data_IF_318644494888
#
_entry.id   IF_318644494888
#
_cell.length_a   1.000
_cell.length_b   1.000
_cell.length_c   1.000
_cell.angle_alpha   90.00
_cell.angle_beta   90.00
_cell.angle_gamma   90.00
#
_symmetry.space_group_name_H-M   'P 1'
#
loop_
_entity.id
_entity.type
_entity.pdbx_description
1 polymer ?
#
# COMPACT_ATOMS: atom_id res chain seq x y z
N UNK A 1 20.57 17.80 -25.66
CA UNK A 1 19.41 18.03 -25.74
C UNK A 1 18.03 16.62 -25.05
N UNK A 2 17.80 17.22 -24.11
CA UNK A 2 16.52 16.35 -23.86
C UNK A 2 15.55 16.53 -24.84
N UNK A 3 15.08 15.84 -25.81
CA UNK A 3 13.96 15.99 -26.27
C UNK A 3 12.86 15.59 -25.65
N UNK A 4 11.83 16.64 -25.27
CA UNK A 4 10.64 16.83 -24.77
C UNK A 4 10.01 15.81 -24.92
N UNK A 5 9.11 14.41 -25.12
CA UNK A 5 7.76 14.14 -26.19
C UNK A 5 6.92 14.98 -25.21
N UNK A 6 6.24 14.86 -26.05
CA UNK A 6 4.71 15.69 -25.65
C UNK A 6 3.83 13.93 -24.92
N UNK A 7 2.76 15.09 -24.30
CA UNK A 7 1.89 13.85 -23.44
C UNK A 7 1.08 13.18 -24.34
N UNK A 8 0.87 13.52 -25.72
CA UNK A 8 0.20 12.87 -26.33
C UNK A 8 0.51 11.88 -27.41
N UNK A 9 2.26 11.87 -27.49
CA UNK A 9 2.88 11.18 -27.93
C UNK A 9 3.34 9.93 -27.16
N UNK A 10 3.07 10.43 -25.98
CA UNK A 10 3.28 9.40 -24.78
C UNK A 10 2.39 8.60 -24.60
N UNK A 11 1.16 8.83 -24.35
CA UNK A 11 0.04 8.10 -24.47
C UNK A 11 -0.14 7.14 -26.01
N UNK A 12 -0.33 7.88 -26.99
CA UNK A 12 -0.08 6.62 -28.18
C UNK A 12 0.92 5.85 -28.47
N UNK A 13 2.22 5.77 -27.41
CA UNK A 13 3.26 4.90 -27.37
C UNK A 13 2.56 3.66 -26.11
N UNK A 14 1.92 4.07 -25.22
CA UNK A 14 1.59 3.72 -24.30
C UNK A 14 0.36 2.32 -24.56
N UNK A 15 -0.71 3.33 -25.47
CA UNK A 15 -1.90 2.25 -26.93
C UNK A 15 -1.21 1.09 -26.99
N UNK A 16 -0.16 1.27 -27.85
CA UNK A 16 0.56 0.45 -28.92
C UNK A 16 1.05 -0.57 -28.43
N UNK A 17 1.75 0.12 -27.17
CA UNK A 17 3.16 -1.42 -26.13
C UNK A 17 1.52 -2.12 -25.08
N UNK A 18 0.86 -1.25 -24.65
CA UNK A 18 -0.51 -1.93 -24.18
C UNK A 18 -1.10 -3.08 -24.33
N UNK A 19 -1.32 -2.65 -26.05
CA UNK A 19 -2.15 -3.54 -26.88
C UNK A 19 -1.47 -5.13 -27.65
N UNK A 20 -0.12 -4.96 -27.21
CA UNK A 20 1.00 -5.57 -27.44
C UNK A 20 1.09 -7.10 -26.19
N UNK A 21 0.96 -6.54 -25.43
CA UNK A 21 0.96 -7.45 -24.00
C UNK A 21 0.27 -8.10 -23.54
N UNK A 22 -0.03 -9.17 -23.49
CA UNK A 22 -1.48 -10.42 -22.05
C UNK A 22 -0.85 -9.34 -21.31
N UNK A 23 -2.32 -9.00 -20.37
CA UNK A 23 -2.62 -8.97 -18.96
C UNK A 23 -1.83 -9.30 -17.89
N UNK A 24 -1.21 -10.28 -17.94
CA UNK A 24 -0.35 -11.18 -17.01
C UNK A 24 -0.03 -10.42 -15.97
N UNK A 25 0.78 -9.35 -16.68
CA UNK A 25 2.11 -8.93 -15.66
C UNK A 25 2.06 -7.06 -15.28
N UNK A 26 1.55 -6.48 -14.73
CA UNK A 26 1.44 -4.76 -14.84
C UNK A 26 2.87 -4.45 -14.09
N UNK A 27 3.27 -5.59 -13.04
CA UNK A 27 4.57 -4.70 -12.38
C UNK A 27 6.17 -5.19 -13.25
N UNK A 28 6.00 -6.11 -14.56
CA UNK A 28 6.97 -6.76 -15.84
C UNK A 28 7.04 -5.23 -16.55
N UNK A 29 5.07 -5.07 -16.81
CA UNK A 29 5.17 -3.72 -17.96
C UNK A 29 5.79 -2.73 -17.75
N UNK A 30 5.96 -2.66 -16.38
CA UNK A 30 6.14 -1.26 -15.58
C UNK A 30 7.66 -0.86 -15.97
N UNK A 31 8.28 -1.68 -15.09
CA UNK A 31 9.87 -2.34 -15.41
C UNK A 31 10.30 -2.00 -16.38
N UNK A 32 10.12 -3.00 -17.44
CA UNK A 32 10.35 -2.84 -18.83
C UNK A 32 10.09 -1.44 -19.66
N UNK A 33 9.06 -1.03 -19.54
CA UNK A 33 8.56 0.31 -20.33
C UNK A 33 8.62 1.79 -19.30
N UNK A 34 9.15 1.66 -18.40
CA UNK A 34 8.89 2.89 -17.59
C UNK A 34 9.79 3.99 -17.94
N UNK A 35 11.08 3.48 -18.35
CA UNK A 35 12.07 4.06 -18.98
C UNK A 35 11.28 5.03 -20.11
N UNK A 36 11.04 4.71 -21.14
CA UNK A 36 10.41 4.92 -22.44
C UNK A 36 9.39 5.64 -22.28
N UNK A 37 8.44 5.04 -21.07
CA UNK A 37 7.39 6.40 -20.36
C UNK A 37 7.14 7.20 -18.93
N UNK A 38 8.11 7.86 -19.17
CA UNK A 38 8.54 8.56 -17.82
C UNK A 38 7.54 9.34 -17.33
N UNK A 39 5.93 10.06 -17.67
CA UNK A 39 5.75 10.56 -17.01
C UNK A 39 4.64 9.38 -16.08
N UNK A 40 3.67 8.91 -17.43
CA UNK A 40 2.97 7.57 -17.09
C UNK A 40 3.15 6.56 -15.89
N UNK A 41 4.64 6.38 -15.94
CA UNK A 41 5.15 5.22 -15.05
C UNK A 41 5.15 6.36 -13.47
N UNK A 42 5.73 7.70 -13.76
CA UNK A 42 5.40 8.34 -12.46
C UNK A 42 4.19 8.61 -11.83
N UNK A 43 3.31 8.16 -12.34
CA UNK A 43 1.49 8.52 -12.34
C UNK A 43 1.21 7.04 -11.84
N UNK A 44 1.58 6.52 -12.62
CA UNK A 44 1.25 4.86 -11.87
C UNK A 44 2.21 4.79 -10.51
N UNK A 45 3.05 4.88 -10.24
CA UNK A 45 3.75 4.96 -9.20
C UNK A 45 3.01 5.67 -8.18
N UNK A 46 2.63 6.85 -8.26
CA UNK A 46 1.67 7.21 -7.37
C UNK A 46 0.20 6.85 -7.34
N UNK A 47 -0.43 6.05 -8.06
CA UNK A 47 -1.64 5.51 -7.88
C UNK A 47 -1.41 4.43 -7.15
N UNK A 48 -0.35 3.39 -7.52
CA UNK A 48 -0.64 2.54 -7.01
C UNK A 48 0.28 2.30 -5.48
N UNK A 49 0.80 3.37 -5.21
CA UNK A 49 0.82 3.67 -3.80
C UNK A 49 -0.03 3.92 -2.57
N UNK A 50 -1.04 4.27 -3.28
CA UNK A 50 -2.19 4.50 -2.53
C UNK A 50 -2.92 2.92 -2.34
N UNK A 51 -3.02 2.49 -1.65
CA UNK A 51 -3.86 0.86 -1.37
C UNK A 51 -4.94 1.17 -1.61
N UNK A 52 -6.13 0.52 -2.56
CA UNK A 52 -7.06 0.51 -2.56
C UNK A 52 -7.93 0.89 -1.18
N UNK A 53 -7.47 0.04 -0.52
CA UNK A 53 -8.24 0.27 0.61
C UNK A 53 -7.71 -0.44 2.56
N UNK A 54 -8.43 0.34 2.87
CA UNK A 54 -7.98 0.77 4.25
C UNK A 54 -7.31 -0.58 4.95
N UNK A 55 -7.55 -1.77 4.90
CA UNK A 55 -7.41 -3.30 4.94
C UNK A 55 -6.13 -3.30 5.57
N UNK A 56 -4.87 -2.62 4.86
CA UNK A 56 -3.69 -2.96 5.82
C UNK A 56 -3.15 -1.99 6.85
N UNK A 57 -3.83 -1.12 7.01
CA UNK A 57 -4.61 0.12 8.62
C UNK A 57 -4.73 -0.93 9.30
N UNK A 58 -6.04 -1.26 8.93
CA UNK A 58 -7.08 -2.01 10.06
C UNK A 58 -6.60 -3.43 10.66
N UNK A 59 -5.82 -4.33 9.85
CA UNK A 59 -4.72 -5.18 10.30
C UNK A 59 -3.60 -4.95 11.22
N UNK A 60 -3.01 -4.03 10.82
CA UNK A 60 -2.42 -3.21 12.16
C UNK A 60 -2.82 -2.72 13.47
N UNK A 61 -4.32 -2.20 13.05
CA UNK A 61 -4.75 -1.62 14.43
C UNK A 61 -5.37 -2.93 14.90
N UNK A 62 -5.64 -4.19 14.38
CA UNK A 62 -6.17 -5.16 14.81
C UNK A 62 -4.89 -6.06 15.85
N UNK A 63 -4.13 -6.33 15.02
CA UNK A 63 -2.74 -7.02 15.79
C UNK A 63 -2.85 -6.10 17.20
N UNK A 64 -2.08 -4.60 17.18
CA UNK A 64 -2.17 -3.38 18.21
C UNK A 64 -2.97 -3.79 19.20
N UNK A 65 -4.20 -3.88 19.18
CA UNK A 65 -5.42 -3.70 19.98
C UNK A 65 -5.21 -5.56 20.71
N UNK A 66 -4.73 -6.21 19.97
CA UNK A 66 -4.55 -7.80 20.43
C UNK A 66 -3.94 -7.93 21.47
N UNK A 67 -2.18 -7.06 20.92
CA UNK A 67 -1.21 -7.21 21.99
C UNK A 67 -1.57 -6.22 23.16
N UNK A 68 -2.25 -5.08 22.77
CA UNK A 68 -2.79 -3.96 24.21
C UNK A 68 -3.92 -4.71 25.16
N UNK A 69 -4.66 -5.39 24.45
CA UNK A 69 -5.29 -6.49 25.50
C UNK A 69 -5.05 -7.50 26.31
N UNK A 70 -4.09 -7.71 25.31
CA UNK A 70 -2.98 -8.85 26.51
C UNK A 70 -2.41 -8.44 27.27
N UNK A 71 -1.65 -7.29 27.61
CA UNK A 71 -0.93 -6.33 28.58
C UNK A 71 -2.08 -5.67 29.77
N UNK A 72 -2.95 -5.41 29.44
CA UNK A 72 -4.26 -4.69 30.49
C UNK A 72 -4.69 -5.82 30.95
N UNK A 73 -4.77 -7.01 30.29
CA UNK A 73 -5.73 -8.08 30.98
C UNK A 73 -4.67 -8.85 31.90
N UNK A 74 -3.03 -8.48 32.00
CA UNK A 74 -2.28 -8.85 33.18
C UNK A 74 -2.53 -8.07 34.26
N UNK A 75 -3.15 -7.61 34.44
CA UNK A 75 -3.88 -6.89 36.15
C UNK A 75 -3.64 -8.60 37.00
N UNK A 76 -2.06 -8.87 37.59
CA UNK A 76 -2.24 -9.92 38.75
C UNK A 76 -3.04 -9.62 39.26
N UNK A 77 -4.06 -10.92 39.84
CA UNK A 77 -4.83 -10.54 41.10
C UNK A 77 -4.33 -10.70 42.16
N UNK A 78 -3.72 -9.15 42.49
CA UNK A 78 -3.46 -8.81 43.97
C UNK A 78 -5.02 -8.23 44.58
N UNK A 79 -5.55 -9.41 44.66
CA UNK A 79 -6.57 -9.78 45.72
C UNK A 79 -6.35 -8.82 47.13
N UNK A 80 -6.51 -7.39 46.98
CA UNK A 80 -6.84 -6.85 48.42
C UNK A 80 -7.96 -7.74 48.87
N UNK A 81 -7.70 -8.55 50.19
CA UNK A 81 -8.61 -8.60 50.49
C UNK A 81 -9.29 -7.66 51.02
N UNK A 82 -11.32 -7.61 51.33
CA UNK A 82 -11.89 -6.56 51.54
C UNK A 82 -11.59 -6.36 53.42
N UNK A 83 -11.04 -5.46 53.39
CA UNK A 83 -10.82 -5.99 54.87
C UNK A 83 -12.01 -5.09 55.94
N UNK A 84 -12.84 -5.92 56.35
CA UNK A 84 -14.15 -5.49 56.76
C UNK A 84 -13.88 -5.29 58.35
N UNK A 85 -13.63 -3.81 58.36
CA UNK A 85 -13.67 -3.62 60.32
C UNK A 85 -14.69 -3.33 60.43
N UNK A 86 -15.16 -3.94 61.96
CA UNK A 86 -16.53 -3.96 62.83
C UNK A 86 -15.99 -3.04 63.79
#
# INVERSE_FOLDING_TARGET
MKTVMTVDEEISRYIKLASAKSADDFQQFWIENGKQLPRLANLVRRMNIIPATSISSEALFSIASFIHRKQRSSLSPRIKKPTFNR
#
